data_IF_628299232976
#
_entry.id   IF_628299232976
#
_cell.length_a   1.000
_cell.length_b   1.000
_cell.length_c   1.000
_cell.angle_alpha   90.00
_cell.angle_beta   90.00
_cell.angle_gamma   90.00
#
_symmetry.space_group_name_H-M   'P 1'
#
loop_
_entity.id
_entity.type
_entity.pdbx_description
1 polymer ?
#
# COMPACT_ATOMS: atom_id res chain seq x y z
N UNK A 1 8.95 1.64 -12.87
CA UNK A 1 7.27 2.78 -13.88
C UNK A 1 6.05 1.54 -13.69
N UNK A 2 4.80 2.06 -13.32
CA UNK A 2 3.58 1.16 -13.71
C UNK A 2 2.49 2.28 -13.82
N UNK A 3 1.75 2.33 -14.70
CA UNK A 3 0.37 2.69 -14.90
C UNK A 3 -0.53 1.86 -13.90
N UNK A 4 -1.23 2.88 -12.92
CA UNK A 4 -1.66 2.42 -11.76
C UNK A 4 -2.89 2.63 -11.42
N UNK A 5 -4.00 2.19 -10.72
CA UNK A 5 -5.57 2.21 -10.26
C UNK A 5 -6.16 2.44 -11.98
N UNK A 6 -5.67 1.43 -13.07
CA UNK A 6 -6.92 1.99 -14.52
C UNK A 6 -7.90 0.22 -14.03
N UNK A 7 -8.84 0.51 -13.09
CA UNK A 7 -9.19 -0.58 -12.82
C UNK A 7 -10.68 -0.81 -13.35
N UNK A 8 -11.34 -1.56 -13.96
CA UNK A 8 -12.46 -2.15 -14.62
C UNK A 8 -13.81 -2.10 -13.41
N UNK A 9 -13.88 -1.62 -12.43
CA UNK A 9 -14.65 -1.84 -11.34
C UNK A 9 -15.75 -0.76 -11.28
N UNK A 10 -16.42 -0.74 -10.37
CA UNK A 10 -17.43 0.40 -10.40
C UNK A 10 -17.08 1.71 -10.35
N UNK A 11 -17.31 2.32 -10.94
CA UNK A 11 -17.49 4.06 -10.54
C UNK A 11 -17.66 4.81 -9.05
N UNK A 12 -16.81 5.36 -8.76
CA UNK A 12 -17.24 6.39 -7.48
C UNK A 12 -17.41 5.28 -6.26
N UNK A 13 -16.69 4.27 -6.35
CA UNK A 13 -17.26 3.24 -4.98
C UNK A 13 -15.58 2.86 -4.34
N UNK A 14 -14.27 3.68 -4.96
CA UNK A 14 -13.37 3.11 -4.17
C UNK A 14 -12.86 4.30 -3.65
N UNK A 15 -12.16 3.70 -2.13
CA UNK A 15 -11.35 4.49 -1.52
C UNK A 15 -9.78 4.48 -1.37
N UNK A 16 -9.34 5.51 -0.86
CA UNK A 16 -8.35 5.58 -0.67
C UNK A 16 -7.55 4.73 0.23
N UNK A 17 -8.46 4.13 0.98
CA UNK A 17 -7.92 3.00 1.62
C UNK A 17 -7.94 1.74 0.90
N UNK A 18 -8.76 1.55 0.10
CA UNK A 18 -8.86 0.42 -0.80
C UNK A 18 -7.82 0.29 -1.91
N UNK A 19 -6.70 1.42 -2.39
CA UNK A 19 -5.59 1.41 -2.82
C UNK A 19 -4.32 1.45 -2.30
N UNK A 20 -4.26 1.60 -1.40
CA UNK A 20 -2.97 1.27 -0.39
C UNK A 20 -2.36 -0.36 -0.30
N UNK A 21 -3.15 -1.11 -0.03
CA UNK A 21 -2.83 -2.71 -0.05
C UNK A 21 -2.03 -2.82 -1.72
N UNK A 22 -2.97 -2.55 -2.29
CA UNK A 22 -2.59 -2.92 -3.73
C UNK A 22 -1.09 -1.99 -4.07
N UNK A 23 -0.67 -0.94 -3.75
CA UNK A 23 0.29 0.09 -4.17
C UNK A 23 1.59 -0.66 -3.35
N UNK A 24 1.18 -0.93 -2.16
CA UNK A 24 2.27 -1.28 -0.78
C UNK A 24 2.50 -2.61 -2.23
N UNK A 25 1.86 -3.83 -2.46
CA UNK A 25 2.16 -4.79 -2.77
C UNK A 25 3.05 -4.88 -3.90
N UNK A 26 3.03 -3.84 -4.91
CA UNK A 26 3.68 -3.24 -5.86
C UNK A 26 4.82 -3.17 -5.59
N UNK A 27 5.02 -2.07 -4.43
CA UNK A 27 6.41 -1.19 -4.25
C UNK A 27 7.12 -2.77 -3.73
N UNK A 28 6.71 -3.22 -2.69
CA UNK A 28 7.24 -5.04 -2.72
C UNK A 28 7.63 -5.49 -3.49
N UNK A 29 7.18 -5.52 -4.60
CA UNK A 29 7.47 -6.20 -6.44
C UNK A 29 8.18 -4.87 -7.11
N UNK A 30 8.57 -4.41 -6.32
CA UNK A 30 10.02 -3.50 -7.12
C UNK A 30 9.25 -2.18 -7.91
N UNK A 31 8.31 -1.80 -8.29
CA UNK A 31 7.80 -0.62 -9.07
C UNK A 31 7.97 0.47 -7.91
N UNK A 32 8.44 1.39 -8.16
CA UNK A 32 8.90 2.59 -7.68
C UNK A 32 8.63 4.26 -8.60
N UNK A 33 7.36 3.66 -9.10
CA UNK A 33 7.31 4.95 -10.02
C UNK A 33 6.07 4.49 -10.66
N UNK A 34 4.76 5.42 -9.97
CA UNK A 34 3.43 5.11 -10.13
C UNK A 34 2.88 6.42 -11.04
N UNK A 35 2.16 6.04 -12.02
CA UNK A 35 1.29 7.26 -12.99
C UNK A 35 -0.42 6.68 -12.67
N UNK A 36 -1.08 7.63 -12.31
CA UNK A 36 -2.43 7.07 -12.03
C UNK A 36 -3.29 7.09 -12.93
N UNK A 37 -3.64 6.06 -13.51
CA UNK A 37 -4.56 6.57 -14.95
C UNK A 37 -6.19 6.16 -14.48
N UNK A 38 -7.21 7.31 -14.11
CA UNK A 38 -6.74 8.86 -13.46
C UNK A 38 -7.57 9.77 -13.87
N UNK A 39 -7.14 10.65 -14.39
CA UNK A 39 -8.23 12.01 -14.95
C UNK A 39 -8.70 12.41 -16.02
N UNK A 40 -10.25 12.18 -16.04
CA UNK A 40 -10.75 12.55 -17.60
C UNK A 40 -11.27 14.19 -17.43
N UNK A 41 -10.70 15.04 -18.27
CA UNK A 41 -10.41 16.37 -18.58
C UNK A 41 -11.98 16.66 -18.35
N UNK A 42 -12.49 17.80 -17.68
CA UNK A 42 -14.15 18.87 -17.34
C UNK A 42 -13.84 19.95 -17.93
N UNK A 43 -14.35 20.48 -18.76
CA UNK A 43 -15.04 21.81 -18.84
C UNK A 43 -15.42 22.19 -17.32
N UNK A 44 -15.11 23.34 -17.01
CA UNK A 44 -15.67 24.17 -15.99
C UNK A 44 -17.01 24.42 -15.84
N UNK A 45 -17.76 24.29 -16.82
CA UNK A 45 -19.21 24.60 -16.77
C UNK A 45 -19.90 23.48 -16.68
N UNK A 46 -19.17 21.83 -17.00
CA UNK A 46 -19.60 20.47 -16.76
C UNK A 46 -20.52 20.18 -15.23
N UNK A 47 -21.75 19.94 -15.65
CA UNK A 47 -22.14 19.33 -14.47
C UNK A 47 -21.61 18.26 -13.75
N UNK A 48 -22.16 18.34 -12.27
CA UNK A 48 -21.32 17.03 -11.50
C UNK A 48 -21.41 15.69 -12.02
N UNK A 49 -20.50 14.79 -12.10
CA UNK A 49 -19.80 14.95 -11.40
C UNK A 49 -18.23 15.22 -12.33
N UNK A 50 -18.87 15.58 -13.67
CA UNK A 50 -17.94 16.27 -14.91
C UNK A 50 -17.70 15.00 -16.04
N UNK A 51 -16.88 14.76 -16.86
CA UNK A 51 -16.58 13.92 -17.89
C UNK A 51 -16.06 13.02 -17.14
N UNK A 52 -16.52 11.59 -18.00
CA UNK A 52 -15.99 10.55 -17.41
C UNK A 52 -15.25 9.89 -18.21
N UNK A 53 -14.47 8.66 -17.81
CA UNK A 53 -13.48 8.07 -18.50
C UNK A 53 -13.90 6.47 -18.46
N UNK A 54 -13.11 5.34 -18.89
CA UNK A 54 -14.12 4.17 -19.43
C UNK A 54 -13.70 3.53 -17.71
N UNK A 55 -12.45 3.61 -17.10
CA UNK A 55 -11.54 3.05 -16.17
C UNK A 55 -11.87 4.11 -15.00
N UNK A 56 -12.27 3.08 -13.65
CA UNK A 56 -12.11 3.61 -12.64
C UNK A 56 -10.39 3.69 -12.10
N UNK A 57 -9.83 3.95 -11.10
CA UNK A 57 -10.30 5.05 -10.23
C UNK A 57 -10.06 6.60 -10.77
N UNK A 58 -11.96 7.03 -10.42
CA UNK A 58 -11.81 8.33 -11.02
C UNK A 58 -10.81 9.38 -10.07
N UNK A 59 -9.93 10.00 -10.40
CA UNK A 59 -8.90 10.79 -9.35
C UNK A 59 -9.35 12.14 -10.26
N UNK A 60 -10.17 12.35 -9.79
CA UNK A 60 -10.88 13.86 -10.18
C UNK A 60 -11.00 14.71 -9.26
N UNK A 61 -10.96 15.82 -9.07
CA UNK A 61 -11.59 17.16 -8.34
C UNK A 61 -13.06 17.16 -7.83
N UNK A 62 -14.02 16.27 -8.60
CA UNK A 62 -15.30 16.27 -8.33
C UNK A 62 -15.43 14.98 -7.69
N UNK A 63 -14.82 13.99 -7.42
CA UNK A 63 -14.91 13.05 -6.45
C UNK A 63 -14.59 13.44 -4.96
N UNK A 64 -15.24 12.97 -4.26
CA UNK A 64 -14.78 13.39 -2.58
C UNK A 64 -13.55 12.66 -2.08
N UNK A 65 -12.85 11.86 -2.80
CA UNK A 65 -11.91 11.45 -1.92
C UNK A 65 -10.82 12.62 -2.39
N UNK A 66 -10.81 13.39 -3.68
CA UNK A 66 -10.17 14.32 -3.60
C UNK A 66 -9.73 15.16 -2.74
N UNK A 67 -10.25 15.09 -1.90
CA UNK A 67 -10.27 16.13 -0.58
C UNK A 67 -8.71 15.88 0.28
N UNK A 68 -8.61 14.25 0.39
CA UNK A 68 -8.07 13.50 1.08
C UNK A 68 -6.66 12.95 0.34
N UNK A 69 -6.98 12.89 -0.94
CA UNK A 69 -5.64 12.83 -2.06
C UNK A 69 -4.43 13.26 -1.84
N UNK A 70 -4.27 14.53 -1.07
CA UNK A 70 -3.06 14.51 -0.66
C UNK A 70 -2.07 13.88 0.04
N UNK A 71 -2.75 13.20 1.33
CA UNK A 71 -1.96 12.43 2.19
C UNK A 71 -1.89 10.94 1.30
N UNK A 72 -2.40 10.51 0.75
CA UNK A 72 -2.02 9.53 -0.16
C UNK A 72 -1.01 10.10 -1.22
N UNK A 73 -0.82 11.04 -2.13
CA UNK A 73 -0.04 11.46 -2.80
C UNK A 73 1.82 11.79 -1.96
N UNK A 74 1.27 12.26 -0.92
CA UNK A 74 2.43 12.15 0.20
C UNK A 74 3.15 11.13 0.78
N UNK A 75 2.13 9.76 0.83
CA UNK A 75 2.34 8.91 0.99
C UNK A 75 3.19 7.91 0.07
N UNK A 76 2.73 8.24 -1.49
CA UNK A 76 3.30 7.58 -2.49
C UNK A 76 5.04 8.24 -2.08
N UNK A 77 4.93 9.35 -2.49
CA UNK A 77 6.35 9.92 -2.44
C UNK A 77 7.00 9.92 -1.40
N UNK A 78 6.92 9.95 -0.11
CA UNK A 78 7.93 9.51 0.66
C UNK A 78 8.46 7.68 0.24
N UNK A 79 7.35 6.92 -0.18
CA UNK A 79 7.66 5.81 -0.26
C UNK A 79 8.66 5.34 -1.81
N UNK A 80 8.55 5.93 -2.76
CA UNK A 80 9.33 6.38 -3.69
C UNK A 80 10.81 6.64 -3.90
N UNK A 81 10.89 8.30 -2.56
CA UNK A 81 12.05 8.30 -1.96
C UNK A 81 13.02 7.44 -1.95
N UNK A 82 12.80 6.62 -1.09
CA UNK A 82 13.32 5.25 -0.79
C UNK A 82 13.66 4.21 -1.39
N UNK A 83 12.84 3.98 -2.58
CA UNK A 83 12.76 3.01 -3.48
C UNK A 83 12.99 3.19 -4.77
N UNK A 84 13.50 4.70 -5.10
CA UNK A 84 14.21 5.38 -5.92
C UNK A 84 16.06 5.63 -5.77
N UNK A 85 15.96 5.26 -4.53
CA UNK A 85 17.35 5.26 -3.90
C UNK A 85 18.42 4.08 -3.79
N UNK A 86 19.46 4.71 -3.91
CA UNK A 86 20.43 2.95 -3.82
C UNK A 86 20.00 2.33 -4.73
N UNK A 87 20.41 1.12 -4.67
CA UNK A 87 20.36 -0.23 -5.96
C UNK A 87 19.39 -1.25 -5.01
N UNK A 88 18.35 -2.16 -5.85
CA UNK A 88 17.85 -3.02 -6.00
C UNK A 88 19.09 -4.31 -5.16
N UNK A 89 18.59 -4.67 -4.02
CA UNK A 89 19.86 -5.81 -3.63
C UNK A 89 18.38 -6.98 -3.31
N UNK A 90 18.27 -7.80 -4.64
CA UNK A 90 17.43 -8.94 -4.91
C UNK A 90 18.87 -10.21 -4.49
N UNK A 91 18.35 -11.50 -4.00
CA UNK A 91 19.47 -12.09 -4.09
C UNK A 91 19.87 -13.24 -5.33
N UNK A 92 19.00 -13.29 -6.24
CA UNK A 92 18.71 -14.40 -7.85
C UNK A 92 18.64 -13.76 -8.85
N UNK A 93 19.34 -14.10 -9.68
CA UNK A 93 18.78 -13.68 -10.91
C UNK A 93 17.41 -14.93 -11.61
N UNK A 94 16.70 -15.13 -12.18
CA UNK A 94 16.29 -16.01 -13.04
C UNK A 94 16.32 -15.87 -14.59
N UNK A 95 16.51 -17.02 -15.27
CA UNK A 95 15.96 -16.88 -16.92
C UNK A 95 14.89 -17.14 -17.06
N UNK A 96 14.51 -15.69 -17.80
CA UNK A 96 13.19 -15.69 -18.19
C UNK A 96 13.30 -16.64 -19.87
N UNK A 97 12.28 -17.29 -19.78
CA UNK A 97 12.54 -18.49 -20.87
C UNK A 97 11.64 -18.08 -22.19
N UNK A 98 12.34 -17.09 -23.09
CA UNK A 98 11.45 -16.28 -23.64
C UNK A 98 12.05 -17.22 -24.96
N UNK A 99 13.16 -17.69 -25.57
CA UNK A 99 12.58 -19.12 -26.27
C UNK A 99 11.71 -20.13 -26.32
N UNK A 100 11.90 -20.42 -24.94
CA UNK A 100 10.64 -21.91 -24.69
C UNK A 100 9.07 -21.15 -25.16
N UNK A 101 8.60 -20.07 -24.75
CA UNK A 101 7.71 -19.71 -25.06
C UNK A 101 7.21 -19.30 -26.79
N UNK A 102 8.13 -18.52 -27.13
CA UNK A 102 8.26 -18.25 -28.47
C UNK A 102 7.96 -19.55 -29.43
N UNK A 103 8.53 -20.76 -29.20
CA UNK A 103 8.42 -22.21 -29.45
C UNK A 103 7.43 -22.92 -29.27
N UNK A 104 6.49 -22.78 -28.04
CA UNK A 104 5.43 -23.57 -27.86
C UNK A 104 4.36 -22.85 -28.56
N UNK A 105 4.23 -21.21 -28.46
CA UNK A 105 2.98 -20.84 -29.36
C UNK A 105 3.38 -20.92 -31.40
N UNK A 106 2.85 -21.69 -32.09
CA UNK A 106 2.75 -21.70 -33.06
C UNK A 106 1.60 -20.74 -33.99
N UNK A 107 2.36 -20.45 -34.55
CA UNK A 107 1.68 -19.01 -35.52
C UNK A 107 1.27 -17.92 -35.12
N UNK A 108 1.83 -17.27 -34.06
CA UNK A 108 1.73 -16.15 -33.41
C UNK A 108 2.94 -15.03 -33.60
N UNK A 109 2.10 -14.08 -34.32
CA UNK A 109 3.38 -13.14 -34.50
C UNK A 109 4.06 -12.66 -33.50
N UNK A 110 3.29 -12.25 -32.62
CA UNK A 110 3.51 -11.29 -31.65
C UNK A 110 3.12 -12.14 -30.28
N UNK A 111 4.32 -11.84 -29.23
CA UNK A 111 4.33 -12.55 -27.58
C UNK A 111 3.62 -11.43 -27.21
N UNK A 112 2.86 -11.66 -26.93
CA UNK A 112 2.58 -10.62 -25.44
C UNK A 112 3.10 -11.41 -24.20
N UNK A 113 3.42 -10.34 -23.25
CA UNK A 113 3.80 -10.81 -21.81
C UNK A 113 2.86 -10.29 -20.72
N UNK A 114 1.68 -11.01 -20.95
CA UNK A 114 0.38 -10.83 -19.63
C UNK A 114 0.38 -11.61 -18.35
N UNK A 115 0.41 -11.08 -17.69
CA UNK A 115 0.27 -11.51 -16.23
C UNK A 115 -0.83 -12.75 -16.55
N UNK A 116 -2.01 -12.43 -17.06
CA UNK A 116 -3.00 -13.64 -16.66
C UNK A 116 -2.55 -14.55 -17.40
N UNK A 117 -1.32 -14.43 -18.13
CA UNK A 117 -1.25 -16.05 -19.56
C UNK A 117 -0.24 -16.29 -18.78
N UNK A 118 0.83 -15.57 -18.07
CA UNK A 118 2.08 -16.03 -18.12
C UNK A 118 2.07 -17.12 -17.20
N UNK A 119 1.26 -17.87 -16.28
CA UNK A 119 1.14 -19.15 -15.71
C UNK A 119 0.86 -20.20 -16.55
N UNK A 120 0.11 -20.12 -17.94
CA UNK A 120 0.08 -21.13 -19.15
C UNK A 120 1.51 -21.07 -19.72
N UNK A 121 1.95 -20.28 -20.42
CA UNK A 121 2.86 -19.88 -21.55
C UNK A 121 4.01 -20.60 -21.24
N UNK A 122 4.60 -19.89 -19.26
CA UNK A 122 5.61 -20.43 -18.56
C UNK A 122 5.50 -20.91 -17.35
N UNK A 123 5.10 -22.06 -17.14
CA UNK A 123 4.39 -22.49 -15.91
C UNK A 123 5.88 -22.86 -15.05
N UNK A 124 6.64 -23.50 -15.72
CA UNK A 124 8.05 -23.75 -14.72
C UNK A 124 8.73 -22.46 -13.87
N UNK A 125 8.71 -21.27 -14.95
CA UNK A 125 9.05 -20.13 -14.05
C UNK A 125 8.48 -19.73 -13.48
N UNK A 126 6.72 -19.31 -13.49
CA UNK A 126 6.07 -18.90 -12.79
C UNK A 126 5.90 -19.52 -11.61
N UNK A 127 6.22 -21.36 -11.62
CA UNK A 127 7.04 -22.00 -10.10
C UNK A 127 7.88 -21.75 -9.43
N UNK A 128 8.94 -21.26 -10.10
CA UNK A 128 10.63 -20.76 -9.68
C UNK A 128 9.98 -19.86 -8.65
N UNK A 129 9.49 -18.56 -9.67
CA UNK A 129 9.61 -17.53 -8.67
C UNK A 129 8.77 -17.27 -7.62
N UNK A 130 7.56 -18.18 -7.37
CA UNK A 130 6.88 -18.16 -6.51
C UNK A 130 7.41 -19.24 -5.43
N UNK A 131 8.34 -20.08 -5.67
CA UNK A 131 8.63 -20.93 -4.84
C UNK A 131 10.03 -20.21 -3.94
N UNK A 132 10.84 -19.22 -4.93
CA UNK A 132 11.82 -18.76 -4.48
C UNK A 132 11.31 -17.19 -3.34
N UNK A 133 10.37 -16.86 -3.61
CA UNK A 133 9.43 -16.22 -2.60
C UNK A 133 8.83 -16.57 -1.26
N UNK A 134 8.52 -17.98 -1.47
CA UNK A 134 7.91 -18.45 -0.33
C UNK A 134 9.36 -19.33 0.31
N UNK A 135 10.35 -19.50 0.18
CA UNK A 135 11.60 -19.78 0.59
C UNK A 135 12.59 -18.49 1.47
N UNK A 136 11.53 -17.30 1.35
CA UNK A 136 12.45 -16.08 1.87
C UNK A 136 13.43 -15.13 0.86
N UNK A 137 13.47 -15.35 -0.13
CA UNK A 137 14.85 -14.87 -0.83
C UNK A 137 13.34 -13.80 -1.80
N UNK A 138 14.58 -13.14 -3.34
CA UNK A 138 14.03 -11.88 -3.67
C UNK A 138 14.83 -12.08 -5.00
N UNK A 139 14.10 -12.27 -6.12
CA UNK A 139 14.84 -12.14 -7.46
C UNK A 139 14.42 -11.82 -8.79
N UNK A 140 14.80 -11.17 -9.69
CA UNK A 140 14.87 -10.77 -10.50
C UNK A 140 15.27 -11.69 -11.53
N UNK A 141 14.67 -10.91 -13.07
CA UNK A 141 14.81 -11.94 -14.43
C UNK A 141 15.58 -11.05 -15.41
N UNK A 142 16.11 -12.20 -16.04
CA UNK A 142 16.93 -12.45 -17.27
C UNK A 142 16.58 -12.55 -18.41
N UNK A 143 16.70 -12.17 -19.66
CA UNK A 143 16.90 -12.71 -20.84
C UNK A 143 18.06 -12.91 -21.30
N UNK A 144 18.58 -13.62 -22.50
CA UNK A 144 19.43 -14.06 -23.51
C UNK A 144 20.45 -12.59 -23.29
N UNK A 145 19.81 -11.43 -24.03
CA UNK A 145 20.50 -10.19 -24.63
C UNK A 145 21.27 -10.19 -23.18
N UNK A 146 20.69 -9.61 -22.19
CA UNK A 146 21.14 -8.85 -20.93
C UNK A 146 21.99 -9.94 -20.40
N UNK A 147 21.58 -11.72 -20.25
CA UNK A 147 22.65 -12.30 -19.78
C UNK A 147 24.14 -12.61 -20.45
N UNK A 148 24.12 -12.50 -21.79
CA UNK A 148 25.16 -12.48 -22.43
C UNK A 148 26.39 -11.04 -22.19
N UNK A 149 25.67 -10.40 -21.15
CA UNK A 149 26.42 -8.83 -21.39
C UNK A 149 26.39 -9.20 -19.73
N UNK A 150 26.08 -10.13 -18.65
CA UNK A 150 26.70 -10.28 -17.18
C UNK A 150 27.84 -10.78 -17.06
N UNK A 151 28.86 -10.13 -16.30
CA UNK A 151 29.99 -10.89 -15.84
C UNK A 151 30.03 -11.61 -13.91
N UNK A 152 31.29 -12.25 -13.83
CA UNK A 152 31.21 -12.29 -12.64
C UNK A 152 32.53 -11.34 -11.97
N UNK A 153 32.29 -10.76 -11.34
CA UNK A 153 33.15 -9.65 -10.10
C UNK A 153 32.70 -10.01 -8.80
N UNK A 154 34.04 -10.45 -7.91
CA UNK A 154 34.01 -10.19 -6.19
C UNK A 154 32.96 -11.33 -6.04
N UNK A 155 32.76 -12.70 -6.26
CA UNK A 155 31.60 -13.46 -5.81
C UNK A 155 30.43 -13.10 -6.24
N UNK A 156 29.95 -12.22 -7.19
CA UNK A 156 28.63 -11.92 -7.33
C UNK A 156 28.70 -11.55 -8.97
N UNK A 157 27.31 -12.49 -9.36
CA UNK A 157 26.94 -11.93 -10.82
C UNK A 157 26.87 -10.26 -10.89
N UNK A 158 27.07 -9.57 -11.96
CA UNK A 158 26.93 -8.12 -12.42
C UNK A 158 26.57 -8.22 -13.63
N UNK A 159 25.14 -7.68 -13.67
CA UNK A 159 24.17 -7.05 -14.81
C UNK A 159 25.16 -5.78 -15.46
N UNK A 160 24.37 -5.81 -16.56
CA UNK A 160 25.38 -4.09 -17.53
C UNK A 160 24.30 -3.24 -16.56
N UNK A 161 23.11 -3.32 -15.85
CA UNK A 161 22.99 -1.64 -14.70
C UNK A 161 23.33 -2.04 -13.81
N UNK A 162 24.56 -2.59 -13.39
CA UNK A 162 25.25 -2.57 -11.96
C UNK A 162 24.84 -3.54 -11.08
N UNK A 163 23.53 -3.46 -11.15
CA UNK A 163 23.22 -4.88 -9.87
C UNK A 163 23.71 -5.79 -9.29
N UNK A 164 23.77 -6.20 -8.58
CA UNK A 164 24.60 -7.59 -7.82
C UNK A 164 23.79 -9.06 -7.72
N UNK A 165 24.26 -10.14 -8.09
CA UNK A 165 23.18 -11.11 -7.71
C UNK A 165 24.42 -12.35 -7.39
N UNK A 166 23.86 -13.00 -6.10
CA UNK A 166 24.67 -14.44 -5.40
C UNK A 166 24.40 -15.51 -6.39
N UNK A 167 23.51 -15.61 -7.51
CA UNK A 167 23.69 -16.64 -8.42
C UNK A 167 22.19 -16.48 -9.54
N UNK A 168 21.98 -17.35 -10.72
CA UNK A 168 21.41 -17.43 -11.72
C UNK A 168 20.70 -18.32 -11.60
N UNK A 169 19.64 -18.69 -11.33
CA UNK A 169 18.78 -19.94 -11.23
C UNK A 169 17.98 -20.01 -13.00
N UNK A 170 17.97 -21.14 -13.18
CA UNK A 170 17.87 -21.95 -14.54
C UNK A 170 16.33 -22.72 -14.54
N UNK A 171 15.10 -22.11 -14.59
CA UNK A 171 13.88 -22.76 -14.22
C UNK A 171 14.07 -24.41 -14.11
N UNK A 172 14.34 -24.27 -15.24
CA UNK A 172 14.10 -26.21 -16.18
C UNK A 172 15.18 -26.03 -17.01
N UNK A 173 15.45 -27.36 -17.91
CA UNK A 173 16.15 -27.62 -19.56
C UNK A 173 15.43 -26.35 -20.43
N UNK A 174 16.02 -25.41 -20.15
CA UNK A 174 15.38 -24.04 -21.05
C UNK A 174 15.77 -23.74 -22.17
N UNK A 175 15.31 -23.74 -23.21
CA UNK A 175 16.32 -23.64 -24.54
C UNK A 175 16.82 -22.26 -24.30
N UNK A 176 18.42 -22.60 -25.32
CA UNK A 176 19.11 -21.63 -25.10
C UNK A 176 20.16 -21.67 -26.26
N UNK A 177 20.29 -20.77 -26.90
CA UNK A 177 21.59 -20.37 -27.85
C UNK A 177 22.72 -21.32 -27.50
N UNK A 178 23.91 -21.82 -28.06
CA UNK A 178 25.13 -22.04 -28.23
C UNK A 178 26.17 -20.73 -27.20
N UNK A 179 25.71 -19.70 -28.11
CA UNK A 179 26.42 -18.58 -27.52
C UNK A 179 25.95 -17.99 -25.52
N UNK A 180 24.88 -18.93 -25.46
CA UNK A 180 24.27 -18.15 -24.13
C UNK A 180 24.67 -19.75 -23.28
N UNK A 181 24.15 -20.88 -23.84
CA UNK A 181 25.80 -22.25 -23.21
C UNK A 181 27.12 -22.07 -22.86
N UNK A 182 27.35 -21.55 -23.87
CA UNK A 182 29.51 -20.82 -23.33
C UNK A 182 29.53 -20.15 -22.70
N UNK A 183 28.51 -18.75 -22.57
CA UNK A 183 28.51 -18.01 -21.41
C UNK A 183 28.81 -18.25 -20.05
N UNK A 184 27.21 -18.96 -19.84
CA UNK A 184 27.10 -19.85 -18.76
C UNK A 184 28.42 -20.59 -18.33
N UNK A 185 28.46 -21.59 -19.15
CA UNK A 185 30.27 -22.25 -18.91
C UNK A 185 31.41 -21.23 -18.44
N UNK A 186 31.54 -20.14 -19.24
CA UNK A 186 32.72 -19.42 -18.79
C UNK A 186 32.39 -19.06 -17.53
N UNK A 187 30.94 -18.40 -17.15
CA UNK A 187 30.90 -17.92 -15.76
C UNK A 187 30.69 -18.65 -14.55
N UNK A 188 30.54 -20.28 -15.16
CA UNK A 188 30.64 -21.06 -13.80
C UNK A 188 32.29 -21.39 -13.70
N UNK A 189 33.03 -21.55 -14.67
CA UNK A 189 34.50 -21.18 -14.76
C UNK A 189 34.83 -20.54 -13.86
N UNK A 190 34.80 -19.18 -14.03
CA UNK A 190 35.13 -18.54 -12.89
C UNK A 190 34.35 -18.22 -11.77
N UNK A 191 33.77 -18.85 -11.55
CA UNK A 191 33.01 -19.41 -9.99
C UNK A 191 31.72 -18.76 -9.62
N UNK A 192 31.01 -18.60 -10.59
CA UNK A 192 29.24 -18.14 -10.60
C UNK A 192 28.32 -19.36 -10.33
N UNK A 193 27.71 -19.17 -9.26
CA UNK A 193 26.83 -20.10 -9.02
C UNK A 193 25.92 -19.97 -9.82
N UNK A 194 25.18 -21.07 -10.92
CA UNK A 194 24.27 -21.38 -11.94
C UNK A 194 23.72 -22.40 -11.10
N UNK A 195 22.12 -22.40 -10.73
CA UNK A 195 21.35 -23.60 -10.30
C UNK A 195 20.51 -23.76 -11.15
N UNK A 196 20.03 -25.12 -11.59
CA UNK A 196 19.12 -25.53 -12.09
C UNK A 196 17.92 -25.97 -11.18
N UNK A 197 16.72 -25.51 -11.69
CA UNK A 197 15.64 -25.66 -11.23
C UNK A 197 15.58 -24.91 -9.26
N UNK A 198 14.44 -24.68 -8.93
CA UNK A 198 14.77 -24.49 -7.64
C UNK A 198 15.08 -25.11 -6.45
N UNK A 199 16.52 -25.36 -6.06
CA UNK A 199 17.26 -25.97 -5.45
C UNK A 199 17.58 -25.32 -3.86
N UNK A 200 16.54 -25.43 -2.89
CA UNK A 200 16.93 -25.00 -1.64
C UNK A 200 18.60 -24.66 -0.53
N UNK A 201 19.05 -26.30 -1.04
CA UNK A 201 20.54 -26.55 -0.53
C UNK A 201 20.90 -25.36 -1.15
N UNK A 202 21.41 -25.90 -2.28
CA UNK A 202 22.40 -24.73 -3.30
C UNK A 202 21.83 -23.32 -2.78
N UNK A 203 20.63 -22.75 -2.83
CA UNK A 203 20.61 -21.68 -2.54
C UNK A 203 20.61 -20.94 -1.27
N UNK A 204 20.75 -21.98 -0.28
CA UNK A 204 21.15 -21.29 1.11
C UNK A 204 22.82 -21.46 1.01
N UNK A 205 23.36 -21.83 -0.08
CA UNK A 205 24.86 -21.67 0.37
C UNK A 205 25.12 -19.95 -0.12
N UNK A 206 24.28 -19.48 -1.15
CA UNK A 206 24.58 -18.78 -1.61
C UNK A 206 24.12 -17.50 -1.19
N UNK A 207 22.63 -17.17 -0.21
CA UNK A 207 22.00 -16.05 0.40
C UNK A 207 21.69 -16.72 1.71
N UNK A 208 21.34 -15.94 1.97
CA UNK A 208 20.42 -15.87 3.70
C UNK A 208 18.91 -15.34 3.42
N UNK A 209 18.33 -16.40 3.28
CA UNK A 209 16.85 -16.25 3.26
C UNK A 209 16.23 -14.91 4.36
N UNK A 210 15.54 -14.14 3.96
CA UNK A 210 14.45 -13.36 4.77
C UNK A 210 13.69 -13.46 6.45
N UNK A 211 13.86 -14.01 7.38
CA UNK A 211 13.39 -14.36 8.58
C UNK A 211 11.76 -13.49 8.38
N UNK A 212 11.44 -12.42 8.27
CA UNK A 212 10.61 -11.76 8.04
C UNK A 212 9.51 -12.31 7.34
N UNK A 213 9.96 -12.37 6.19
CA UNK A 213 9.18 -13.03 5.21
C UNK A 213 8.30 -14.15 5.62
N UNK A 214 9.26 -14.82 5.88
CA UNK A 214 9.02 -16.65 6.45
C UNK A 214 8.17 -16.79 7.96
N UNK A 215 8.49 -16.38 8.72
CA UNK A 215 7.97 -15.62 9.81
C UNK A 215 6.85 -15.29 10.13
N UNK A 216 6.68 -14.14 9.95
CA UNK A 216 5.36 -13.46 9.52
C UNK A 216 4.31 -13.15 8.86
N UNK A 217 4.93 -13.86 7.21
CA UNK A 217 4.38 -13.68 6.44
C UNK A 217 3.57 -12.24 5.31
N UNK A 218 4.36 -11.20 6.29
CA UNK A 218 4.47 -9.72 5.80
C UNK A 218 5.52 -9.80 4.38
N UNK A 219 4.94 -8.63 3.25
CA UNK A 219 5.37 -8.70 1.96
C UNK A 219 6.68 -7.58 2.43
N UNK A 220 7.82 -7.46 1.39
CA UNK A 220 8.68 -6.27 1.30
C UNK A 220 9.49 -6.72 0.59
N UNK A 221 10.28 -5.62 0.25
CA UNK A 221 11.45 -5.65 -0.60
C UNK A 221 12.97 -4.96 -0.27
N UNK A 222 14.52 -4.71 -0.43
CA UNK A 222 15.14 -5.31 0.30
C UNK A 222 15.87 -4.10 -1.60
N UNK A 223 16.32 -3.04 -0.73
CA UNK A 223 17.83 -1.75 -1.05
C UNK A 223 19.05 -2.22 -0.65
N UNK A 224 20.20 -1.93 -1.51
CA UNK A 224 21.33 -1.92 -0.72
C UNK A 224 21.47 0.22 -1.04
N UNK A 225 22.47 0.96 -0.28
CA UNK A 225 22.34 2.19 -0.40
C UNK A 225 23.77 2.61 0.31
N UNK A 226 24.43 3.89 0.15
CA UNK A 226 26.09 3.85 0.73
C UNK A 226 26.07 4.02 2.40
N UNK A 227 24.88 3.83 3.01
CA UNK A 227 25.17 3.90 4.64
C UNK A 227 24.68 2.27 5.03
N UNK A 228 23.90 1.67 3.98
CA UNK A 228 23.85 0.02 4.49
C UNK A 228 22.18 -0.29 3.53
N UNK A 229 21.29 -0.75 4.52
CA UNK A 229 20.28 -1.45 3.35
C UNK A 229 18.85 -0.53 4.26
N UNK A 230 18.16 -0.60 3.10
CA UNK A 230 16.56 -0.49 3.67
C UNK A 230 16.14 -1.25 2.80
N UNK A 231 14.45 -1.31 3.80
CA UNK A 231 13.54 -2.40 3.56
C UNK A 231 12.21 -1.81 3.51
N UNK A 232 11.57 -1.96 2.74
CA UNK A 232 9.88 -1.50 2.33
C UNK A 232 9.34 -2.63 3.12
N UNK A 233 8.50 -2.38 4.05
CA UNK A 233 7.67 -3.80 4.66
C UNK A 233 6.41 -3.24 4.68
N UNK A 234 5.21 -4.02 4.35
CA UNK A 234 3.90 -3.95 4.21
C UNK A 234 3.17 -5.31 5.14
N UNK A 235 2.78 -4.96 6.05
CA UNK A 235 1.81 -5.99 6.77
C UNK A 235 0.33 -6.25 6.00
N UNK A 236 0.46 -6.87 5.05
CA UNK A 236 -0.83 -7.61 4.24
C UNK A 236 -1.50 -8.55 5.14
N UNK A 237 -1.05 -9.19 6.00
CA UNK A 237 -2.34 -10.08 6.92
C UNK A 237 -2.50 -9.68 7.92
N UNK A 238 -4.31 -10.34 7.69
CA UNK A 238 -5.19 -10.20 9.04
C UNK A 238 -4.45 -10.00 10.52
N UNK A 239 -3.13 -10.50 10.70
CA UNK A 239 -2.79 -10.46 12.14
C UNK A 239 -1.28 -8.81 12.18
N UNK A 240 -1.70 -8.30 13.53
CA UNK A 240 -0.53 -7.75 14.31
C UNK A 240 0.92 -8.43 13.93
N UNK A 241 1.78 -8.16 13.85
CA UNK A 241 2.98 -8.37 13.99
C UNK A 241 4.38 -7.77 14.84
N UNK A 242 4.33 -8.21 15.86
CA UNK A 242 5.11 -7.57 17.26
C UNK A 242 6.17 -8.40 17.69
N UNK A 243 7.22 -8.72 17.03
CA UNK A 243 8.63 -9.48 17.58
C UNK A 243 10.21 -8.64 16.89
N UNK A 244 11.13 -9.98 17.86
CA UNK A 244 12.25 -9.47 17.38
C UNK A 244 12.52 -10.54 16.18
N UNK A 245 13.37 -9.78 15.04
CA UNK A 245 13.63 -10.83 14.02
C UNK A 245 14.91 -10.27 13.41
N UNK A 246 15.79 -11.45 13.10
CA UNK A 246 16.95 -11.12 12.02
C UNK A 246 16.94 -10.83 11.06
N UNK A 247 17.70 -9.72 10.62
CA UNK A 247 17.59 -9.26 9.21
C UNK A 247 19.07 -10.51 8.41
N UNK A 248 18.50 -10.88 6.91
CA UNK A 248 19.83 -11.31 6.07
C UNK A 248 20.94 -10.63 5.76
N UNK A 249 21.42 -9.06 6.08
CA UNK A 249 21.98 -8.31 6.10
C UNK A 249 22.17 -7.48 7.28
N UNK A 250 24.68 -7.62 7.67
CA UNK A 250 24.60 -7.19 8.66
C UNK A 250 24.43 -5.76 9.19
N UNK A 251 24.31 -5.53 10.41
CA UNK A 251 23.97 -4.32 10.45
C UNK A 251 24.40 -3.59 12.04
N UNK A 252 24.77 -2.27 11.97
CA UNK A 252 24.94 -1.73 13.30
C UNK A 252 24.12 -1.30 14.38
N UNK A 253 23.22 -0.57 13.37
CA UNK A 253 21.75 0.14 14.18
C UNK A 253 20.78 0.57 13.12
N UNK A 254 19.45 0.95 13.21
CA UNK A 254 18.49 0.75 12.51
C UNK A 254 17.78 1.78 12.94
N UNK A 255 16.94 2.64 11.87
CA UNK A 255 15.96 3.54 12.44
C UNK A 255 14.53 3.42 11.18
N UNK A 256 13.79 3.43 11.97
CA UNK A 256 12.27 3.05 11.64
C UNK A 256 11.72 4.63 11.12
N UNK A 257 11.75 4.38 9.40
CA UNK A 257 10.74 5.44 8.83
C UNK A 257 8.97 5.48 8.69
N UNK A 258 8.36 5.93 8.95
CA UNK A 258 6.80 5.94 8.61
C UNK A 258 6.29 7.07 7.58
N UNK A 259 6.31 6.01 6.42
CA UNK A 259 5.68 6.96 5.41
C UNK A 259 4.11 7.80 5.25
N UNK A 260 3.22 7.37 6.25
CA UNK A 260 2.27 7.92 6.61
C UNK A 260 2.37 9.63 6.93
N UNK A 261 3.24 9.39 7.73
CA UNK A 261 3.26 11.44 8.85
C UNK A 261 4.98 11.36 8.20
N UNK A 262 6.12 11.02 7.82
CA UNK A 262 7.24 11.25 7.63
C UNK A 262 8.44 11.19 9.31
N UNK A 263 7.55 10.48 10.19
CA UNK A 263 8.22 10.20 11.44
C UNK A 263 9.01 9.52 10.90
N UNK A 264 10.49 9.69 11.95
CA UNK A 264 11.40 9.13 12.28
C UNK A 264 12.18 8.56 13.61
N UNK A 265 12.18 7.09 13.55
CA UNK A 265 12.51 6.61 15.04
C UNK A 265 13.49 5.68 15.14
N UNK A 266 13.97 5.93 16.21
CA UNK A 266 15.25 4.67 16.43
C UNK A 266 14.72 3.35 16.76
N UNK A 267 15.21 2.09 15.89
CA UNK A 267 14.57 1.01 15.79
C UNK A 267 15.21 0.45 17.67
N UNK A 268 14.49 -0.18 17.65
CA UNK A 268 14.56 -1.18 18.75
C UNK A 268 15.35 -2.52 18.40
N UNK A 269 16.61 -2.58 19.06
CA UNK A 269 17.42 -3.90 18.62
C UNK A 269 18.04 -4.69 19.95
N UNK A 270 17.79 -5.70 19.69
CA UNK A 270 18.25 -6.82 21.09
C UNK A 270 18.91 -8.05 20.53
N UNK A 271 20.17 -8.21 20.62
CA UNK A 271 21.23 -9.58 20.55
C UNK A 271 21.00 -9.79 18.95
N UNK A 272 21.25 -8.58 18.13
CA UNK A 272 21.73 -8.59 16.85
C UNK A 272 20.25 -8.50 15.73
N UNK A 273 19.10 -8.58 16.68
CA UNK A 273 17.17 -8.84 15.80
C UNK A 273 16.90 -7.24 16.10
N UNK A 274 16.03 -6.85 15.22
CA UNK A 274 15.15 -5.94 15.21
C UNK A 274 13.89 -6.14 15.41
N UNK A 275 13.37 -5.06 16.47
CA UNK A 275 11.95 -4.97 16.60
C UNK A 275 10.91 -4.72 15.67
N UNK A 276 10.26 -5.45 15.33
CA UNK A 276 9.18 -5.19 13.90
C UNK A 276 7.83 -5.22 14.78
N UNK A 277 7.40 -4.45 14.51
CA UNK A 277 6.01 -3.72 15.10
C UNK A 277 5.08 -3.10 13.86
N UNK A 278 4.63 -4.12 13.64
CA UNK A 278 3.13 -3.61 12.25
C UNK A 278 2.10 -3.96 12.48
N UNK A 279 0.80 -3.19 12.54
CA UNK A 279 -0.72 -3.69 12.89
C UNK A 279 -0.42 -3.83 10.94
N UNK A 280 -2.38 -4.88 11.12
CA UNK A 280 -2.66 -5.42 9.82
C UNK A 280 -2.84 -3.79 8.96
N UNK A 281 -2.40 -3.78 7.66
CA UNK A 281 -2.46 -2.68 6.86
C UNK A 281 -1.93 -1.31 7.08
N UNK A 282 -0.57 -1.88 7.96
CA UNK A 282 0.45 -0.76 8.08
C UNK A 282 1.80 -1.41 7.27
N UNK A 283 2.57 -0.03 6.82
CA UNK A 283 3.76 -0.47 6.03
C UNK A 283 4.87 0.59 6.83
N UNK A 284 5.85 0.51 6.48
CA UNK A 284 7.25 1.02 7.36
C UNK A 284 8.23 1.10 6.45
N UNK A 285 9.47 1.90 6.24
CA UNK A 285 10.62 1.81 6.10
C UNK A 285 11.52 1.24 7.07
N UNK A 286 12.52 0.60 6.88
CA UNK A 286 13.81 0.26 7.70
C UNK A 286 14.57 0.78 7.28
N UNK A 287 15.40 1.74 7.88
CA UNK A 287 16.72 1.60 7.42
C UNK A 287 17.83 1.02 8.09
N UNK A 288 18.52 0.80 7.76
CA UNK A 288 19.79 -0.25 8.64
C UNK A 288 21.11 0.58 7.98
N UNK A 289 22.02 0.63 9.18
CA UNK A 289 23.54 1.30 9.17
C UNK A 289 24.51 0.36 9.27
N UNK A 290 25.58 0.89 8.36
CA UNK A 290 26.90 -0.28 8.59
C UNK A 290 27.86 0.41 9.96
N UNK A 291 27.62 1.67 10.12
CA UNK A 291 28.51 2.28 11.10
C UNK A 291 27.63 3.09 12.25
N UNK A 292 26.44 2.84 12.47
CA UNK A 292 25.91 3.67 13.63
C UNK A 292 25.51 5.02 13.25
N UNK A 293 23.88 5.45 13.92
CA UNK A 293 23.46 6.22 13.59
C UNK A 293 23.93 7.14 14.78
N UNK A 294 24.33 8.89 14.45
CA UNK A 294 25.12 8.91 15.52
C UNK A 294 23.70 10.45 15.85
N UNK A 295 22.46 10.80 15.39
CA UNK A 295 21.91 11.80 15.60
C UNK A 295 20.36 11.40 15.29
N UNK A 296 19.82 10.04 15.28
CA UNK A 296 18.47 10.19 15.31
C UNK A 296 17.69 10.04 16.78
N UNK A 297 16.39 11.02 16.71
CA UNK A 297 15.36 11.20 17.87
C UNK A 297 15.19 9.63 18.18
N UNK A 298 15.43 9.13 19.50
CA UNK A 298 14.95 8.11 20.36
C UNK A 298 13.11 8.26 20.66
N UNK A 299 12.26 8.62 19.95
CA UNK A 299 11.07 8.26 20.61
C UNK A 299 11.48 6.61 21.37
N UNK A 300 10.70 6.55 22.09
CA UNK A 300 10.99 5.50 23.59
C UNK A 300 9.33 5.13 22.50
N UNK A 301 9.58 3.70 22.03
CA UNK A 301 8.80 2.71 22.30
C UNK A 301 7.77 2.45 23.52
N UNK A 302 6.90 3.30 24.09
CA UNK A 302 6.57 2.95 25.56
C UNK A 302 5.74 1.83 25.08
N UNK A 303 5.98 0.69 25.16
CA UNK A 303 5.15 -0.39 25.81
C UNK A 303 4.01 0.12 26.84
N UNK A 304 3.25 0.79 26.97
CA UNK A 304 2.14 0.39 28.54
C UNK A 304 1.65 -0.83 27.92
N UNK A 305 2.03 -1.90 29.46
CA UNK A 305 1.52 -3.31 29.36
C UNK A 305 0.14 -3.33 29.97
N UNK A 306 -0.05 -2.01 30.35
CA UNK A 306 -2.03 -2.16 30.29
C UNK A 306 -3.28 -1.36 29.37
N UNK A 307 -3.14 -1.95 28.68
CA UNK A 307 -4.35 -1.49 27.64
C UNK A 307 -5.39 -0.50 28.17
N UNK A 308 -5.48 0.63 28.49
CA UNK A 308 -6.40 1.73 28.61
C UNK A 308 -7.48 2.14 27.53
N UNK A 309 -8.58 2.43 27.52
CA UNK A 309 -9.70 2.69 26.86
C UNK A 309 -10.39 3.50 27.16
N UNK A 310 -10.85 4.54 25.97
CA UNK A 310 -12.16 5.55 26.50
C UNK A 310 -13.05 5.28 25.16
N UNK A 311 -14.07 4.54 25.58
CA UNK A 311 -15.23 4.17 24.65
C UNK A 311 -16.03 5.95 24.33
N UNK A 312 -15.82 6.39 23.09
CA UNK A 312 -16.25 7.77 22.40
C UNK A 312 -17.82 7.43 21.97
N UNK A 313 -18.08 6.57 21.66
CA UNK A 313 -19.39 5.56 20.65
C UNK A 313 -20.88 6.18 20.95
N UNK A 314 -20.83 6.02 22.32
CA UNK A 314 -21.86 6.41 23.20
C UNK A 314 -21.89 7.69 23.78
N UNK A 315 -20.87 8.89 23.40
CA UNK A 315 -20.95 9.94 24.08
C UNK A 315 -22.17 10.95 23.46
N UNK A 316 -21.93 11.97 23.53
CA UNK A 316 -23.31 13.14 22.94
C UNK A 316 -22.27 13.61 21.59
N UNK A 317 -22.61 13.39 20.65
CA UNK A 317 -21.99 13.92 19.21
C UNK A 317 -23.15 15.00 18.43
N UNK A 318 -22.87 15.96 18.08
CA UNK A 318 -23.45 16.86 16.77
C UNK A 318 -22.57 16.32 15.64
N UNK A 319 -23.26 16.32 14.50
CA UNK A 319 -23.14 15.71 13.34
C UNK A 319 -23.32 16.98 12.30
N UNK A 320 -22.97 17.68 11.92
CA UNK A 320 -23.48 18.83 10.64
C UNK A 320 -22.86 18.70 9.49
N UNK A 321 -22.89 19.00 7.92
CA UNK A 321 -22.37 18.68 7.00
C UNK A 321 -22.04 20.02 6.22
N UNK A 322 -20.49 19.61 5.31
CA UNK A 322 -20.38 20.74 4.90
C UNK A 322 -19.63 20.08 3.25
N UNK A 323 -19.68 20.83 1.90
CA UNK A 323 -19.30 20.26 1.21
C UNK A 323 -20.22 19.14 0.26
N UNK A 324 -21.47 19.13 1.04
CA UNK A 324 -21.67 17.94 0.75
C UNK A 324 -23.53 18.18 -0.03
N UNK A 325 -23.65 17.21 -1.33
CA UNK A 325 -24.66 17.33 -2.34
C UNK A 325 -25.32 15.53 -2.68
N UNK A 326 -26.51 15.79 -2.14
CA UNK A 326 -27.52 16.88 -2.36
C UNK A 326 -27.17 17.13 -0.69
N UNK A 327 -28.21 18.86 -0.32
CA UNK A 327 -27.77 19.47 0.82
C UNK A 327 -28.89 18.69 1.88
N UNK A 328 -27.51 18.94 3.18
CA UNK A 328 -28.39 18.24 4.29
C UNK A 328 -28.82 19.43 5.27
N UNK A 329 -29.83 19.64 5.44
CA UNK A 329 -30.75 20.89 5.61
C UNK A 329 -30.83 21.03 7.14
N UNK A 330 -29.95 19.88 8.11
CA UNK A 330 -29.97 20.06 9.47
C UNK A 330 -29.04 19.77 9.95
N UNK A 331 -28.52 19.86 11.53
CA UNK A 331 -27.68 19.57 12.25
C UNK A 331 -28.24 18.45 13.08
N UNK A 332 -27.32 17.20 13.28
CA UNK A 332 -28.22 16.08 14.09
C UNK A 332 -26.64 16.18 15.85
N UNK A 333 -28.12 15.79 16.54
CA UNK A 333 -27.21 15.33 18.13
C UNK A 333 -27.60 14.22 18.14
N UNK A 334 -26.49 13.11 18.03
CA UNK A 334 -26.53 11.67 18.34
C UNK A 334 -25.95 11.25 19.91
N UNK A 335 -26.79 10.63 20.63
CA UNK A 335 -26.55 9.82 21.51
C UNK A 335 -25.39 8.77 21.28
N UNK A 336 -25.44 8.25 19.84
CA UNK A 336 -24.40 7.55 19.83
C UNK A 336 -24.03 7.57 18.40
N UNK A 337 -22.73 7.32 17.87
CA UNK A 337 -22.17 7.03 16.69
C UNK A 337 -23.27 5.98 16.05
N UNK A 338 -23.48 6.70 14.76
CA UNK A 338 -24.32 5.88 13.53
C UNK A 338 -23.55 6.24 12.43
N UNK A 339 -23.85 5.10 11.25
CA UNK A 339 -23.67 5.86 9.95
C UNK A 339 -25.09 6.18 9.32
N UNK A 340 -24.80 7.40 8.25
CA UNK A 340 -25.53 8.12 7.90
C UNK A 340 -26.53 7.85 6.85
N UNK A 341 -26.93 6.72 6.83
CA UNK A 341 -28.12 6.08 6.26
C UNK A 341 -28.86 5.76 7.11
N UNK A 342 -28.54 5.50 8.35
CA UNK A 342 -29.54 5.08 9.47
C UNK A 342 -29.76 6.61 10.01
N UNK A 343 -29.62 7.89 9.63
CA UNK A 343 -30.27 8.81 10.57
C UNK A 343 -31.43 9.22 9.73
N UNK A 344 -31.74 9.79 8.03
CA UNK A 344 -32.95 9.92 7.29
C UNK A 344 -32.33 9.60 5.77
N UNK A 345 -33.46 10.27 5.13
CA UNK A 345 -33.42 10.16 4.06
C UNK A 345 -32.28 11.01 2.79
N UNK A 346 -32.16 12.12 3.76
CA UNK A 346 -31.36 12.87 2.87
C UNK A 346 -30.01 12.42 3.00
N UNK A 347 -29.33 12.36 4.53
CA UNK A 347 -27.88 11.66 4.26
C UNK A 347 -27.87 10.55 3.75
N UNK A 348 -28.59 9.42 3.87
CA UNK A 348 -28.55 8.22 3.16
C UNK A 348 -28.00 8.23 1.27
N UNK A 349 -28.26 9.49 0.66
CA UNK A 349 -28.04 10.00 -0.39
C UNK A 349 -26.96 11.07 -0.57
N UNK A 350 -26.49 11.53 0.08
CA UNK A 350 -25.30 12.69 0.69
C UNK A 350 -23.79 12.29 0.04
N UNK A 351 -23.10 13.09 -0.72
CA UNK A 351 -22.19 12.66 -0.22
C UNK A 351 -21.35 14.30 0.11
N UNK A 352 -20.46 14.18 0.93
CA UNK A 352 -19.50 15.36 1.15
C UNK A 352 -18.67 15.08 2.44
N UNK A 353 -18.84 16.15 2.93
CA UNK A 353 -17.87 15.89 4.34
C UNK A 353 -19.04 15.80 5.80
N UNK A 354 -19.11 15.37 6.75
CA UNK A 354 -20.00 14.98 8.04
C UNK A 354 -18.85 15.38 8.73
N UNK A 355 -19.22 16.32 9.85
CA UNK A 355 -18.37 17.20 10.51
C UNK A 355 -18.99 16.72 12.53
N UNK A 356 -18.23 15.66 12.75
CA UNK A 356 -18.41 14.96 14.22
C UNK A 356 -17.68 16.10 15.44
N UNK A 357 -18.56 16.62 16.44
CA UNK A 357 -18.40 17.29 17.29
C UNK A 357 -18.49 16.27 19.01
N UNK A 358 -17.51 16.21 19.66
CA UNK A 358 -17.68 15.83 21.22
C UNK A 358 -16.62 16.72 22.03
N UNK A 359 -17.36 16.42 23.30
CA UNK A 359 -16.70 16.72 24.34
C UNK A 359 -16.06 15.42 25.55
N UNK A 360 -14.84 15.63 25.63
CA UNK A 360 -15.07 14.83 25.84
C UNK A 360 -13.81 15.40 27.71
N UNK A 361 -14.37 14.57 29.02
CA UNK A 361 -13.57 15.23 29.89
C UNK A 361 -12.75 14.08 30.49
N UNK A 362 -11.37 14.71 30.82
CA UNK A 362 -10.88 13.91 31.19
C UNK A 362 -9.98 14.06 32.46
N UNK A 363 -9.45 13.69 33.28
CA UNK A 363 -9.09 13.41 35.18
C UNK A 363 -7.89 13.72 34.56
N UNK A 364 -7.55 14.32 36.53
CA UNK A 364 -5.76 14.14 36.14
C UNK A 364 -4.66 13.36 35.92
N UNK A 365 -5.24 12.06 36.49
CA UNK A 365 -4.47 10.46 35.92
C UNK A 365 -4.30 10.32 34.27
N UNK A 366 -5.88 10.40 33.72
CA UNK A 366 -5.90 10.38 32.19
C UNK A 366 -5.04 11.69 31.46
N UNK A 367 -5.25 12.54 31.92
CA UNK A 367 -4.41 13.74 31.11
C UNK A 367 -2.96 13.62 31.01
N UNK A 368 -2.42 12.55 31.92
CA UNK A 368 -0.92 12.43 31.75
C UNK A 368 -0.43 11.56 30.81
N UNK A 369 -1.52 10.38 30.49
CA UNK A 369 -1.56 9.69 29.27
C UNK A 369 -0.99 9.49 27.79
N UNK A 370 0.06 9.30 27.07
CA UNK A 370 -0.41 9.35 26.17
C UNK A 370 -1.15 8.55 25.10
N UNK A 371 -2.00 9.18 24.48
CA UNK A 371 -3.05 8.96 23.72
C UNK A 371 -3.33 8.92 22.68
N UNK A 372 -3.80 7.59 21.75
CA UNK A 372 -3.99 7.67 20.55
C UNK A 372 -5.57 7.31 20.60
N UNK A 373 -6.09 8.28 18.98
CA UNK A 373 -7.20 7.96 18.49
C UNK A 373 -7.27 7.12 17.44
N UNK A 374 -8.43 5.91 17.88
CA UNK A 374 -8.75 4.96 17.00
C UNK A 374 -10.13 5.08 16.52
N UNK A 375 -10.23 5.54 15.02
CA UNK A 375 -11.83 5.52 14.36
C UNK A 375 -12.47 4.73 14.23
N UNK A 376 -11.72 3.03 14.52
CA UNK A 376 -12.95 2.30 13.83
C UNK A 376 -12.71 1.65 12.41
N UNK A 377 -14.16 2.00 12.29
CA UNK A 377 -14.62 1.55 10.68
C UNK A 377 -14.74 3.12 10.11
N UNK A 378 -13.96 3.56 9.50
CA UNK A 378 -14.33 4.94 8.59
C UNK A 378 -14.76 4.74 7.17
N UNK A 379 -15.65 5.36 7.14
CA UNK A 379 -16.41 5.62 5.38
C UNK A 379 -16.58 6.92 4.73
N UNK A 380 -15.29 7.14 4.24
CA UNK A 380 -13.89 6.53 4.09
C UNK A 380 -12.64 7.05 4.34
N UNK A 381 -12.75 8.50 4.56
CA UNK A 381 -11.57 9.19 5.11
C UNK A 381 -11.72 10.17 6.25
N UNK A 382 -10.77 9.88 7.39
CA UNK A 382 -11.21 11.24 8.60
C UNK A 382 -9.89 12.18 8.86
N UNK A 383 -10.39 13.16 8.67
CA UNK A 383 -9.45 14.22 9.23
C UNK A 383 -9.50 14.92 10.68
N UNK A 384 -8.53 14.43 11.86
CA UNK A 384 -8.85 14.96 13.02
C UNK A 384 -8.43 15.99 13.55
N UNK A 385 -9.06 16.60 14.94
CA UNK A 385 -9.00 17.98 15.40
C UNK A 385 -9.01 17.83 17.21
N UNK A 386 -8.39 17.92 17.72
CA UNK A 386 -8.24 18.08 18.90
C UNK A 386 -8.43 19.42 19.95
N UNK A 387 -8.58 19.90 19.99
CA UNK A 387 -8.93 21.19 21.40
C UNK A 387 -8.62 22.46 19.82
N UNK A 388 -8.93 22.19 18.88
CA UNK A 388 -9.17 23.19 17.60
C UNK A 388 -7.77 22.63 16.80
N UNK A 389 -6.98 22.10 17.16
CA UNK A 389 -5.21 21.73 16.26
C UNK A 389 -6.02 20.25 15.69
N UNK A 390 -5.02 20.16 14.61
CA UNK A 390 -4.84 19.32 13.56
C UNK A 390 -3.75 18.32 13.78
N UNK A 391 -4.25 16.94 14.42
CA UNK A 391 -3.31 16.04 14.63
C UNK A 391 -2.84 15.11 12.71
N UNK A 392 -3.87 15.12 12.34
CA UNK A 392 -3.63 14.41 10.81
C UNK A 392 -4.84 13.79 10.27
N UNK A 393 -4.71 12.87 9.19
CA UNK A 393 -5.96 12.47 8.61
C UNK A 393 -5.32 10.94 8.57
N UNK A 394 -6.73 10.17 9.19
CA UNK A 394 -7.17 8.40 9.10
C UNK A 394 -7.84 8.57 7.13
N UNK A 395 -6.73 8.18 6.20
CA UNK A 395 -6.95 8.07 5.29
C UNK A 395 -7.01 6.27 4.44
N UNK A 396 -5.99 5.44 5.27
CA UNK A 396 -6.09 4.03 5.63
C UNK A 396 -5.92 3.17 7.05
N UNK A 397 -6.33 2.14 6.37
CA UNK A 397 -6.27 1.34 7.61
C UNK A 397 -4.69 0.95 8.06
N UNK A 398 -4.91 0.54 9.90
CA UNK A 398 -5.37 1.29 10.56
C UNK A 398 -6.15 2.53 10.55
N UNK A 399 -6.92 2.35 11.18
CA UNK A 399 -7.42 4.11 11.29
C UNK A 399 -7.31 5.04 12.51
N UNK A 400 -6.46 5.36 13.37
CA UNK A 400 -5.44 5.11 14.57
C UNK A 400 -4.59 6.31 14.10
N UNK A 401 -4.66 7.52 14.68
CA UNK A 401 -3.69 8.82 14.97
C UNK A 401 -3.05 9.20 16.37
N UNK A 402 -1.95 9.20 16.21
CA UNK A 402 -1.77 10.25 17.75
C UNK A 402 -2.23 11.16 18.15
N UNK A 403 -3.07 11.25 19.15
CA UNK A 403 -2.89 12.66 19.90
C UNK A 403 -2.16 13.56 20.32
N UNK A 404 -0.74 13.68 19.76
CA UNK A 404 0.35 14.35 20.01
C UNK A 404 0.14 15.29 21.44
N UNK A 405 -0.03 14.63 22.87
CA UNK A 405 0.12 14.77 23.74
C UNK A 405 -1.51 16.33 23.70
N UNK A 406 -2.06 16.62 22.95
CA UNK A 406 -2.99 17.69 22.97
C UNK A 406 -4.41 17.61 24.01
N UNK A 407 -4.57 16.46 24.24
CA UNK A 407 -5.48 16.55 25.51
C UNK A 407 -5.03 16.56 27.16
N UNK A 408 -5.90 17.50 27.61
CA UNK A 408 -5.24 18.03 28.97
C UNK A 408 -6.75 17.27 29.83
N UNK A 409 -6.45 17.82 31.12
CA UNK A 409 -7.49 17.90 32.26
C UNK A 409 -8.07 18.88 31.73
N UNK A 410 -9.82 18.44 32.43
CA UNK A 410 -10.85 19.07 31.87
C UNK A 410 -11.71 18.45 30.78
N UNK A 411 -12.21 19.56 30.08
CA UNK A 411 -12.88 19.28 28.58
C UNK A 411 -11.95 19.42 27.64
N UNK A 412 -12.14 18.43 26.36
CA UNK A 412 -11.08 18.18 25.51
C UNK A 412 -12.34 18.51 24.43
N UNK A 413 -12.57 18.98 23.31
CA UNK A 413 -12.98 19.09 22.27
C UNK A 413 -12.14 18.38 21.43
N UNK A 414 -12.94 17.09 20.98
CA UNK A 414 -12.71 16.29 19.84
C UNK A 414 -13.47 16.93 18.37
N UNK A 415 -12.98 16.83 17.07
CA UNK A 415 -13.72 17.12 16.12
C UNK A 415 -13.05 16.64 14.67
N UNK A 416 -14.60 15.52 14.52
CA UNK A 416 -13.71 14.43 13.18
C UNK A 416 -14.85 15.13 11.87
N UNK A 417 -14.00 15.16 10.86
CA UNK A 417 -14.53 15.53 9.50
C UNK A 417 -13.95 13.98 8.45
N UNK A 418 -15.36 13.63 8.59
CA UNK A 418 -15.36 12.51 7.97
C UNK A 418 -15.61 12.33 6.18
N UNK A 419 -15.37 12.32 5.23
CA UNK A 419 -15.56 12.16 3.85
C UNK A 419 -15.91 10.82 3.61
N UNK A 420 -17.12 10.66 2.87
CA UNK A 420 -17.55 9.60 2.22
C UNK A 420 -17.39 9.50 0.45
N UNK A 421 -17.39 8.36 -0.10
CA UNK A 421 -17.96 8.30 -1.75
C UNK A 421 -19.01 8.82 -2.22
N UNK A 422 -18.89 9.41 -3.50
CA UNK A 422 -20.18 9.59 -3.94
C UNK A 422 -21.21 8.48 -4.52
N UNK A 423 -20.53 7.24 -4.66
CA UNK A 423 -21.54 6.12 -5.03
C UNK A 423 -23.31 5.93 -4.41
N UNK A 424 -23.44 6.51 -2.90
CA UNK A 424 -24.95 6.83 -3.24
C UNK A 424 -25.86 7.96 -3.42
N UNK A 425 -25.06 8.73 -4.20
CA UNK A 425 -25.11 9.60 -4.85
C UNK A 425 -25.36 9.13 -6.20
N UNK A 426 -25.04 8.65 -6.79
CA UNK A 426 -24.87 7.82 -8.16
C UNK A 426 -26.02 7.28 -8.36
N UNK A 427 -26.12 6.35 -7.36
CA UNK A 427 -27.64 5.01 -7.26
C UNK A 427 -28.79 6.13 -7.57
N UNK A 428 -28.73 7.26 -6.72
CA UNK A 428 -29.95 7.91 -6.12
C UNK A 428 -30.22 8.51 -7.36
N UNK A 429 -29.19 9.31 -8.34
CA UNK A 429 -29.50 9.96 -9.43
C UNK A 429 -29.66 8.99 -10.71
N UNK A 430 -29.51 8.02 -10.47
CA UNK A 430 -29.83 6.60 -11.43
C UNK A 430 -31.26 6.33 -11.55
N UNK A 431 -31.60 6.26 -10.06
CA UNK A 431 -33.24 5.96 -9.84
C UNK A 431 -33.75 7.06 -10.27
N UNK A 432 -33.50 8.33 -9.62
CA UNK A 432 -34.41 9.14 -10.46
C UNK A 432 -34.27 9.57 -12.00
N UNK A 433 -33.78 8.63 -12.54
CA UNK A 433 -33.85 8.92 -13.76
C UNK A 433 -32.66 9.93 -14.86
N UNK A 434 -31.61 10.60 -13.95
CA UNK A 434 -30.85 11.84 -14.28
C UNK A 434 -30.15 11.32 -14.90
N UNK A 435 -29.61 12.31 -16.27
CA UNK A 435 -28.67 11.69 -16.85
C UNK A 435 -27.11 12.55 -16.56
N UNK A 436 -26.56 11.77 -15.40
CA UNK A 436 -25.14 12.43 -15.06
C UNK A 436 -24.35 12.30 -16.21
N UNK A 437 -24.33 10.98 -16.78
CA UNK A 437 -22.96 10.52 -17.82
C UNK A 437 -23.00 11.61 -19.02
N UNK A 438 -21.78 12.28 -18.66
CA UNK A 438 -22.00 13.22 -20.14
C UNK A 438 -21.40 12.25 -21.29
N UNK A 439 -20.18 11.49 -20.85
CA UNK A 439 -19.43 10.24 -21.49
C UNK A 439 -19.63 9.21 -21.68
N UNK A 440 -19.86 8.50 -23.05
CA UNK A 440 -20.07 6.93 -22.95
C UNK A 440 -18.56 6.69 -22.57
N UNK A 441 -18.61 5.00 -22.31
CA UNK A 441 -17.30 4.28 -22.15
C UNK A 441 -16.87 4.06 -23.67
N UNK A 442 -15.95 5.00 -23.85
CA UNK A 442 -15.43 5.14 -25.39
C UNK A 442 -14.75 3.46 -26.13
N UNK A 443 -14.27 2.87 -24.99
CA UNK A 443 -13.12 1.87 -25.59
C UNK A 443 -13.56 0.38 -25.08
N UNK A 444 -14.96 0.81 -25.17
CA UNK A 444 -16.49 -0.32 -24.94
C UNK A 444 -17.15 -0.33 -26.51
N UNK A 445 -16.16 -1.27 -27.63
CA UNK A 445 -17.09 -1.42 -28.57
C UNK A 445 -17.58 -3.24 -28.71
N UNK A 446 -18.93 -3.21 -28.62
CA UNK A 446 -19.61 -4.37 -28.17
C UNK A 446 -20.78 -3.89 -28.89
N UNK A 447 -21.05 -4.84 -29.68
CA UNK A 447 -22.85 -5.09 -30.28
C UNK A 447 -23.94 -5.08 -29.36
N UNK A 448 -23.24 -5.75 -28.36
CA UNK A 448 -24.30 -6.42 -27.24
C UNK A 448 -23.97 -5.14 -26.10
N UNK A 449 -23.60 -4.07 -26.49
CA UNK A 449 -23.35 -3.44 -25.38
C UNK A 449 -24.33 -3.04 -24.63
N UNK A 450 -24.53 -3.00 -23.20
CA UNK A 450 -25.73 -2.44 -22.14
C UNK A 450 -25.53 -1.57 -21.81
N UNK A 451 -26.47 -0.25 -21.33
CA UNK A 451 -26.21 0.78 -20.67
C UNK A 451 -26.80 0.55 -19.40
N UNK A 452 -25.01 -0.05 -18.86
CA UNK A 452 -24.64 0.49 -17.25
C UNK A 452 -25.72 0.92 -16.31
N UNK A 453 -26.25 0.77 -15.51
CA UNK A 453 -26.78 1.58 -14.66
C UNK A 453 -26.70 1.18 -13.00
N UNK A 454 -26.42 1.94 -12.25
CA UNK A 454 -26.30 2.05 -11.16
C UNK A 454 -27.74 2.50 -9.87
N UNK A 455 -28.37 2.44 -10.42
CA UNK A 455 -30.07 2.58 -9.25
C UNK A 455 -29.86 0.95 -8.60
N UNK A 456 -29.96 0.00 -8.78
CA UNK A 456 -29.91 -1.15 -8.23
C UNK A 456 -28.85 -1.79 -6.88
N UNK A 457 -27.66 -0.97 -7.10
CA UNK A 457 -26.25 -0.43 -5.99
C UNK A 457 -27.33 -0.92 -4.34
N UNK A 458 -26.70 -1.39 -3.93
CA UNK A 458 -26.80 -1.73 -2.44
C UNK A 458 -26.15 -0.15 -1.82
N UNK A 459 -27.06 0.38 -0.83
CA UNK A 459 -26.38 1.54 -0.14
C UNK A 459 -24.93 1.48 0.53
N UNK A 460 -24.15 1.86 0.41
CA UNK A 460 -22.36 1.42 0.87
C UNK A 460 -22.72 2.46 2.38
N UNK A 461 -22.35 1.58 3.38
CA UNK A 461 -21.99 2.73 4.52
C UNK A 461 -21.01 4.36 4.66
N UNK A 462 -21.68 5.14 5.13
CA UNK A 462 -21.39 6.17 5.58
C UNK A 462 -21.07 7.25 7.07
N UNK A 463 -19.55 7.37 7.06
CA UNK A 463 -19.19 8.28 8.35
C UNK A 463 -18.74 7.86 9.20
N UNK A 464 -19.42 7.22 10.24
CA UNK A 464 -19.15 7.04 11.60
C UNK A 464 -19.58 6.22 12.46
N UNK A 465 -18.75 4.75 12.99
CA UNK A 465 -19.67 3.63 13.93
C UNK A 465 -19.28 4.00 15.41
N UNK A 466 -17.74 3.90 15.14
CA UNK A 466 -16.93 3.72 16.91
C UNK A 466 -15.70 4.64 16.86
N UNK A 467 -15.33 5.13 18.06
CA UNK A 467 -14.06 6.23 17.85
C UNK A 467 -14.20 5.52 19.68
N UNK A 468 -12.53 5.28 20.07
CA UNK A 468 -12.15 5.45 21.07
C UNK A 468 -11.01 5.84 21.35
N UNK A 469 -10.26 6.69 22.53
CA UNK A 469 -9.53 6.88 22.74
C UNK A 469 -8.34 5.54 23.71
N UNK A 470 -7.09 5.19 22.74
CA UNK A 470 -6.31 4.02 23.33
C UNK A 470 -5.01 4.54 23.66
N UNK A 471 -4.33 3.58 24.69
CA UNK A 471 -2.99 3.87 24.94
C UNK A 471 -2.14 2.86 24.07
N UNK A 472 -2.81 1.89 23.23
CA UNK A 472 -2.13 1.51 22.17
C UNK A 472 -1.75 1.82 20.89
N UNK A 473 -0.40 1.95 20.64
CA UNK A 473 0.26 2.78 20.40
C UNK A 473 1.14 1.81 19.04
#
# INVERSE_FOLDING_TARGET
SSETFTWLTEHFRTSLSQMKPDMDLMFCAGVNHMFFHGTAYSPKDAEWPGWKFYASVDMSPTNSIWRDAPYLMSYITRCQSFLQWGQPDNDFLVYLPVRDMWTKEKGQRLMQFDIHSMAKKAPEFISAIMKIDSLGYDCDYISDRYLLSTTYENGTLKTIGGTKYKALIIPDNNIMTSEVKAHLAELEKQGAHIIIGVNPTEMSICAVPEQIKLQTGMKMIRRSNPTGYHYFMSNLTPNDVDCYMPLATEFKDAAWFNPMNGNINKATINNGKVRIRLRSGESAILQTYRNGTQNEPTHNDVINPSKTEIKLTKHKWQLSFVEEAPKVSKTFNLDSLQYWQNLDSETSVTMGTGVYTTTVKLNSTQSKIHWSINLGDVRESARVYINGEFIGCAWAVPYILDCKNLLHKGDNIIRIEVTNLPANRISDLDKKGVKWRKMKEINIVDLNYQKTTYANWKPIDSGLNNVTLTTDN
#
